data_IF_720271412078
#
_entry.id   IF_720271412078
#
_cell.length_a   1.000
_cell.length_b   1.000
_cell.length_c   1.000
_cell.angle_alpha   90.00
_cell.angle_beta   90.00
_cell.angle_gamma   90.00
#
_symmetry.space_group_name_H-M   'P 1'
#
loop_
_entity.id
_entity.type
_entity.pdbx_description
1 polymer ?
#
# COMPACT_ATOMS: atom_id res chain seq x y z
N UNK A 1 -9.11 13.00 3.36
CA UNK A 1 -8.39 13.28 4.80
C UNK A 1 -9.84 13.39 5.23
N UNK A 2 -11.02 13.42 5.01
CA UNK A 2 -11.93 13.23 5.69
C UNK A 2 -12.51 12.14 6.52
N UNK A 3 -12.15 11.17 5.47
CA UNK A 3 -12.28 9.45 6.25
C UNK A 3 -11.06 9.14 7.35
N UNK A 4 -10.04 9.65 7.51
CA UNK A 4 -9.02 9.94 8.03
C UNK A 4 -9.44 10.49 9.36
N UNK A 5 -10.13 11.75 9.96
CA UNK A 5 -10.31 12.25 10.46
C UNK A 5 -11.61 11.23 11.31
N UNK A 6 -12.70 11.03 10.49
CA UNK A 6 -13.67 9.94 10.92
C UNK A 6 -13.06 8.97 11.50
N UNK A 7 -11.97 8.21 11.23
CA UNK A 7 -11.74 7.17 11.44
C UNK A 7 -10.90 7.52 12.74
N UNK A 8 -9.60 8.41 13.24
CA UNK A 8 -9.37 8.89 13.97
C UNK A 8 -9.79 8.87 15.13
N UNK A 9 -11.04 9.91 15.04
CA UNK A 9 -12.32 10.16 15.92
C UNK A 9 -13.27 8.61 16.35
N UNK A 10 -13.32 7.84 15.67
CA UNK A 10 -14.09 6.54 16.31
C UNK A 10 -12.83 6.07 17.02
N UNK A 11 -11.88 5.87 16.61
CA UNK A 11 -10.74 4.99 17.44
C UNK A 11 -10.41 5.69 18.80
N UNK A 12 -10.64 7.17 18.87
CA UNK A 12 -10.19 7.51 19.65
C UNK A 12 -11.99 7.27 20.63
N UNK A 13 -12.24 7.74 20.24
CA UNK A 13 -13.63 7.17 21.37
C UNK A 13 -14.12 5.73 22.13
N UNK A 14 -13.32 4.58 21.44
CA UNK A 14 -12.98 3.54 21.96
C UNK A 14 -11.72 3.27 22.98
N UNK A 15 -10.84 3.86 22.80
CA UNK A 15 -9.60 3.95 23.46
C UNK A 15 -8.59 3.20 22.43
N UNK A 16 -8.41 3.06 21.53
CA UNK A 16 -7.86 2.43 20.42
C UNK A 16 -6.57 3.17 19.73
N UNK A 17 -6.11 2.72 19.49
CA UNK A 17 -4.60 3.82 18.85
C UNK A 17 -5.10 3.04 17.45
N UNK A 18 -4.79 4.59 16.60
CA UNK A 18 -4.58 4.92 15.67
C UNK A 18 -3.03 4.90 15.02
N UNK A 19 -2.70 3.47 13.98
CA UNK A 19 -1.31 3.41 13.46
C UNK A 19 -1.69 3.43 11.88
N UNK A 20 -0.50 4.65 11.50
CA UNK A 20 -0.71 4.16 9.90
C UNK A 20 0.08 3.43 9.15
N UNK A 21 -0.15 2.25 7.99
CA UNK A 21 1.19 2.00 7.21
C UNK A 21 1.77 3.48 6.50
N UNK A 22 2.60 4.06 6.56
CA UNK A 22 2.95 5.15 6.13
C UNK A 22 3.80 5.17 4.83
N UNK A 23 3.94 3.20 4.06
CA UNK A 23 4.95 3.59 3.16
C UNK A 23 4.49 4.14 1.82
N UNK A 24 3.45 4.92 1.55
CA UNK A 24 3.59 5.66 0.72
C UNK A 24 2.77 6.69 0.52
N UNK A 25 3.22 7.65 2.17
CA UNK A 25 2.46 8.79 2.59
C UNK A 25 2.05 10.00 1.63
N UNK A 26 3.73 10.29 1.49
CA UNK A 26 3.63 11.36 0.10
C UNK A 26 2.93 11.39 -0.88
N UNK A 27 2.75 10.33 -1.88
CA UNK A 27 1.86 9.63 -3.04
C UNK A 27 0.48 10.17 -2.70
N UNK A 28 -0.13 9.22 -1.04
CA UNK A 28 -1.13 9.39 -0.66
C UNK A 28 -1.95 11.36 0.28
N UNK A 29 -0.52 11.86 0.28
CA UNK A 29 -0.69 13.51 0.60
C UNK A 29 -1.05 14.32 -1.09
N UNK A 30 -0.35 13.97 -2.03
CA UNK A 30 -0.32 14.39 -3.04
C UNK A 30 -1.61 14.41 -3.71
N UNK A 31 -2.39 12.86 -3.39
CA UNK A 31 -3.75 12.57 -4.28
C UNK A 31 -4.90 13.83 -3.42
N UNK A 32 -4.49 14.04 -2.26
CA UNK A 32 -5.54 14.85 -1.29
C UNK A 32 -5.33 16.22 -1.54
N UNK A 33 -3.87 16.73 -2.11
CA UNK A 33 -4.09 17.78 -2.85
C UNK A 33 -4.58 18.33 -3.91
N UNK A 34 -4.73 16.95 -4.91
CA UNK A 34 -4.98 17.00 -6.34
C UNK A 34 -6.64 16.97 -6.57
N UNK A 35 -7.18 16.27 -5.51
CA UNK A 35 -8.60 15.71 -5.36
C UNK A 35 -9.26 16.39 -4.82
N UNK A 36 -9.20 16.74 -3.35
CA UNK A 36 -9.67 17.18 -2.29
C UNK A 36 -10.34 18.52 -2.05
N UNK A 37 -10.92 19.53 -2.23
CA UNK A 37 -11.26 20.73 -2.09
C UNK A 37 -10.95 21.34 -0.49
N UNK A 38 -10.01 22.48 -1.00
CA UNK A 38 -9.43 23.07 0.07
C UNK A 38 -7.73 22.93 0.55
N UNK A 39 -7.54 21.86 -0.18
CA UNK A 39 -5.90 21.32 -0.13
C UNK A 39 -5.28 21.74 -1.60
N UNK A 40 -5.54 22.43 -2.69
CA UNK A 40 -4.96 22.46 -3.57
C UNK A 40 -3.58 23.61 -3.00
N UNK A 41 -3.84 24.18 -2.58
CA UNK A 41 -3.02 25.46 -2.41
C UNK A 41 -1.76 24.71 -0.87
N UNK A 42 -1.69 24.00 -0.42
CA UNK A 42 -1.26 23.81 0.52
C UNK A 42 0.14 22.39 0.06
N UNK A 43 0.99 22.16 0.86
CA UNK A 43 2.34 21.27 0.09
C UNK A 43 1.96 19.74 0.91
N UNK A 44 2.34 19.51 -0.61
CA UNK A 44 2.28 17.63 0.51
C UNK A 44 2.77 17.52 1.66
N UNK A 45 4.17 18.29 2.02
CA UNK A 45 4.37 18.08 3.29
C UNK A 45 3.24 18.30 4.00
N UNK A 46 3.25 19.68 4.30
CA UNK A 46 1.51 20.13 5.35
C UNK A 46 1.00 19.16 5.90
N UNK A 47 -0.10 18.44 4.28
CA UNK A 47 -0.80 17.82 4.21
C UNK A 47 -0.40 16.51 4.52
N UNK A 48 1.10 16.10 4.17
CA UNK A 48 1.55 14.71 4.79
C UNK A 48 1.70 15.13 6.58
N UNK A 49 1.96 16.09 7.02
CA UNK A 49 2.03 16.48 8.64
C UNK A 49 0.43 16.62 9.25
N UNK A 50 -0.47 16.78 8.06
CA UNK A 50 -2.05 17.05 8.76
C UNK A 50 -2.46 15.60 9.32
N UNK A 51 -1.92 14.23 8.54
CA UNK A 51 -2.02 13.00 8.10
C UNK A 51 -1.88 12.35 9.46
N UNK A 52 -0.38 12.83 9.49
CA UNK A 52 -0.28 12.44 10.83
C UNK A 52 -0.25 12.22 11.95
N UNK A 53 -0.88 14.02 12.11
CA UNK A 53 -1.45 14.19 13.66
C UNK A 53 -2.54 13.53 14.31
N UNK A 54 -3.64 12.91 13.01
CA UNK A 54 -4.51 12.15 13.44
C UNK A 54 -4.20 11.14 13.99
N UNK A 55 -2.98 10.11 13.96
CA UNK A 55 -2.29 9.18 14.43
C UNK A 55 -1.87 9.14 15.93
N UNK A 56 -1.49 7.83 16.60
CA UNK A 56 -0.28 7.57 17.21
C UNK A 56 0.61 7.05 16.94
N UNK A 57 0.98 6.28 15.84
CA UNK A 57 2.02 5.72 15.26
C UNK A 57 1.97 6.15 13.98
N UNK A 58 3.03 4.90 13.21
CA UNK A 58 3.09 4.91 11.73
C UNK A 58 4.42 4.11 12.25
N UNK A 59 4.32 3.35 10.84
CA UNK A 59 5.17 2.17 10.05
C UNK A 59 5.45 2.40 9.06
N UNK A 60 6.43 2.23 8.46
CA UNK A 60 7.21 2.74 7.23
C UNK A 60 8.37 1.64 7.02
N UNK A 61 7.57 1.44 5.15
CA UNK A 61 9.68 0.73 4.65
C UNK A 61 9.59 2.22 3.30
N UNK A 62 11.18 2.04 3.71
CA UNK A 62 12.26 3.31 3.34
C UNK A 62 12.47 2.85 1.47
N UNK A 63 11.91 1.38 1.90
CA UNK A 63 11.87 1.26 -0.31
C UNK A 63 10.98 2.05 -0.63
N UNK A 64 9.94 2.23 -0.74
CA UNK A 64 9.00 3.08 -1.47
C UNK A 64 9.11 4.87 -0.85
N UNK A 65 7.92 5.32 -0.16
CA UNK A 65 8.26 6.64 -0.30
C UNK A 65 9.31 7.17 0.95
N UNK A 66 10.46 6.21 1.22
CA UNK A 66 11.61 6.34 1.95
C UNK A 66 12.28 6.84 1.11
N UNK A 67 12.32 6.87 -0.69
CA UNK A 67 13.87 6.37 -1.74
C UNK A 67 14.79 5.88 -0.89
N UNK A 68 14.81 4.60 -0.38
CA UNK A 68 16.14 4.44 -0.22
C UNK A 68 15.92 2.53 -0.35
N UNK A 69 16.94 1.97 -0.70
CA UNK A 69 16.95 0.59 -1.25
C UNK A 69 16.48 -0.51 -0.16
N UNK A 70 16.79 0.24 1.10
CA UNK A 70 16.67 -1.14 2.33
C UNK A 70 16.02 -0.24 3.44
N UNK A 71 15.35 -0.92 4.82
CA UNK A 71 15.48 -0.31 6.05
C UNK A 71 14.18 0.18 5.92
N UNK A 72 13.31 0.74 7.25
CA UNK A 72 12.08 1.62 7.51
C UNK A 72 12.60 1.60 9.21
N UNK A 73 11.09 1.96 9.75
CA UNK A 73 11.20 2.44 10.70
C UNK A 73 9.76 2.43 11.66
N UNK A 74 9.30 2.42 12.92
CA UNK A 74 8.37 2.58 13.66
C UNK A 74 8.71 3.91 14.78
N UNK A 75 7.25 4.51 14.36
CA UNK A 75 7.65 5.79 14.83
C UNK A 75 6.24 5.96 16.12
N UNK A 76 6.08 6.22 17.19
CA UNK A 76 4.81 6.30 17.87
C UNK A 76 5.45 7.17 18.95
N UNK A 77 3.79 7.58 19.61
CA UNK A 77 4.03 9.14 20.72
C UNK A 77 3.88 8.65 22.02
N UNK A 78 3.63 7.05 22.02
CA UNK A 78 3.63 6.45 23.42
C UNK A 78 4.62 6.48 23.78
N UNK A 79 5.43 6.63 25.42
CA UNK A 79 6.82 6.32 25.41
C UNK A 79 6.85 4.74 26.05
N UNK A 80 5.70 4.30 27.01
CA UNK A 80 5.95 2.97 27.24
C UNK A 80 5.99 1.72 26.24
N UNK A 81 5.17 2.09 25.26
CA UNK A 81 5.24 1.05 23.92
C UNK A 81 6.66 1.79 23.06
N UNK A 82 7.07 2.86 22.94
CA UNK A 82 8.31 3.30 22.52
C UNK A 82 9.68 2.23 23.20
N UNK A 83 9.53 2.32 24.35
CA UNK A 83 10.27 1.81 25.37
C UNK A 83 10.44 0.16 25.14
N UNK A 84 8.91 -0.37 24.85
CA UNK A 84 9.06 -1.79 24.69
C UNK A 84 9.61 -2.12 23.55
N UNK A 85 9.19 -1.24 22.31
CA UNK A 85 9.87 -1.60 21.12
C UNK A 85 11.51 -1.50 21.02
N UNK A 86 12.03 -0.24 21.66
CA UNK A 86 13.43 -0.55 22.09
C UNK A 86 14.09 -1.68 22.46
N UNK A 87 13.45 -2.43 23.30
CA UNK A 87 13.99 -3.20 23.91
C UNK A 87 13.62 -4.64 22.84
N UNK A 88 12.94 -4.77 22.30
CA UNK A 88 12.76 -5.73 21.22
C UNK A 88 13.58 -5.54 19.97
N UNK A 89 14.11 -4.27 19.56
CA UNK A 89 14.94 -3.96 18.64
C UNK A 89 15.69 -4.23 18.89
N UNK A 90 16.58 -4.29 19.96
CA UNK A 90 17.95 -4.63 20.51
C UNK A 90 18.28 -6.13 20.61
N UNK A 91 17.13 -6.94 20.56
CA UNK A 91 17.65 -8.34 20.51
C UNK A 91 17.42 -9.14 18.87
N UNK A 92 16.23 -7.88 18.51
CA UNK A 92 15.91 -8.57 16.81
C UNK A 92 16.89 -8.01 15.98
N UNK A 93 17.39 -6.72 15.84
CA UNK A 93 17.73 -5.93 14.77
C UNK A 93 19.53 -5.42 15.04
N UNK A 94 19.25 -4.65 16.21
CA UNK A 94 20.14 -3.97 16.96
C UNK A 94 20.35 -2.87 17.59
N UNK A 95 21.10 -2.06 17.80
CA UNK A 95 20.70 -0.90 18.62
C UNK A 95 19.91 0.15 17.97
N UNK A 96 19.36 0.92 18.59
CA UNK A 96 18.17 1.87 18.62
C UNK A 96 18.61 3.37 17.57
N UNK A 97 20.11 2.96 17.88
CA UNK A 97 20.80 4.12 17.20
C UNK A 97 20.72 3.74 15.50
N UNK A 98 20.55 2.48 15.19
CA UNK A 98 20.47 1.88 13.46
C UNK A 98 19.96 1.40 13.18
N UNK A 99 19.08 0.37 14.31
CA UNK A 99 18.18 -0.75 13.74
C UNK A 99 18.75 -1.75 12.99
N UNK A 100 20.27 -2.09 13.17
CA UNK A 100 20.67 -2.91 11.83
C UNK A 100 21.49 -2.43 10.23
N UNK A 101 21.18 -0.93 10.51
CA UNK A 101 21.27 -0.26 9.13
C UNK A 101 22.43 0.50 9.09
N UNK A 102 23.40 0.36 7.78
CA UNK A 102 24.68 0.80 8.16
C UNK A 102 24.05 2.49 7.82
N UNK A 103 25.12 3.53 8.29
CA UNK A 103 25.30 5.39 8.30
C UNK A 103 24.68 5.26 7.01
N UNK A 104 25.40 5.26 5.99
CA UNK A 104 25.01 5.76 4.61
C UNK A 104 22.99 4.88 4.27
N UNK A 105 22.83 4.23 4.72
CA UNK A 105 21.20 3.69 4.31
C UNK A 105 19.98 4.95 5.45
N UNK A 106 21.01 4.84 6.66
CA UNK A 106 20.30 5.90 7.42
C UNK A 106 19.74 7.43 6.86
N UNK A 107 21.67 7.53 6.05
CA UNK A 107 21.44 9.20 5.18
C UNK A 107 20.61 8.82 4.23
N UNK A 108 20.43 8.06 3.17
CA UNK A 108 19.82 7.62 2.23
C UNK A 108 18.29 7.54 2.69
N UNK A 109 18.12 7.53 4.18
CA UNK A 109 16.35 7.38 4.37
C UNK A 109 16.19 8.81 4.82
N UNK A 110 16.96 9.84 5.24
CA UNK A 110 16.94 11.32 5.87
C UNK A 110 17.08 12.06 4.77
N UNK A 111 17.71 11.64 3.80
CA UNK A 111 17.25 12.63 2.58
C UNK A 111 16.51 12.50 1.39
N UNK A 112 16.05 10.87 1.19
CA UNK A 112 14.86 10.53 0.91
C UNK A 112 13.51 11.11 1.66
N UNK A 113 13.20 11.11 2.71
CA UNK A 113 12.04 11.64 3.63
C UNK A 113 12.02 12.81 3.40
N UNK A 114 13.10 13.72 2.64
CA UNK A 114 12.64 15.22 2.46
C UNK A 114 12.69 15.42 0.82
N UNK A 115 12.98 14.49 0.01
CA UNK A 115 13.00 14.84 -1.64
C UNK A 115 11.44 14.21 -1.92
N UNK A 116 10.89 12.97 -0.96
CA UNK A 116 9.39 12.70 -1.63
C UNK A 116 8.51 13.57 -1.35
N UNK A 117 8.69 14.49 -0.59
CA UNK A 117 7.24 15.50 -0.55
C UNK A 117 7.34 16.32 -1.08
N UNK A 118 8.48 16.55 -2.10
CA UNK A 118 8.39 18.13 -3.02
C UNK A 118 7.82 17.70 -4.49
N UNK A 119 6.90 18.77 -4.26
CA UNK A 119 5.52 18.93 -5.44
C UNK A 119 6.34 18.27 -6.92
N UNK A 120 7.20 18.73 -7.17
CA UNK A 120 7.47 18.32 -9.06
C UNK A 120 8.05 16.91 -8.95
N UNK A 121 8.41 16.51 -7.67
CA UNK A 121 8.81 15.04 -7.77
C UNK A 121 7.73 13.97 -7.70
N UNK A 122 6.61 14.49 -7.21
CA UNK A 122 5.23 13.91 -6.74
C UNK A 122 4.62 14.02 -8.08
N UNK A 123 4.52 15.26 -8.84
CA UNK A 123 3.61 15.33 -10.13
C UNK A 123 3.89 14.55 -11.42
N UNK A 124 5.56 14.61 -11.16
CA UNK A 124 6.07 13.96 -12.52
C UNK A 124 5.98 11.72 -12.08
N UNK A 125 6.48 11.67 -10.66
CA UNK A 125 5.99 10.17 -10.63
C UNK A 125 4.51 9.54 -10.62
N UNK A 126 3.67 10.44 -10.30
CA UNK A 126 2.48 10.08 -10.54
C UNK A 126 1.42 10.60 -11.55
N UNK A 127 2.07 11.24 -12.00
CA UNK A 127 2.04 11.62 -13.72
C UNK A 127 2.60 10.75 -14.62
N UNK A 128 3.93 9.71 -14.52
CA UNK A 128 4.03 9.12 -15.19
C UNK A 128 3.46 7.56 -15.22
N UNK A 129 2.88 7.43 -13.73
CA UNK A 129 2.00 6.39 -13.60
C UNK A 129 1.02 6.08 -14.46
N UNK A 130 0.36 7.56 -14.30
CA UNK A 130 -0.93 7.68 -15.04
C UNK A 130 -0.70 7.65 -16.61
N UNK A 131 -0.02 8.01 -17.02
CA UNK A 131 0.93 7.92 -18.46
C UNK A 131 1.04 6.52 -19.17
N UNK A 132 1.60 5.96 -18.30
CA UNK A 132 1.19 4.59 -19.16
C UNK A 132 0.15 3.92 -18.86
N UNK A 133 -0.82 3.71 -17.71
CA UNK A 133 -1.84 3.57 -17.68
C UNK A 133 -3.12 4.11 -18.78
N UNK A 134 -2.91 5.58 -19.27
CA UNK A 134 -3.62 5.87 -20.38
C UNK A 134 -3.35 5.35 -21.84
N UNK A 135 -2.00 4.98 -21.52
CA UNK A 135 -1.53 4.06 -23.03
C UNK A 135 -2.33 2.82 -22.73
N UNK A 136 -2.28 1.68 -22.13
CA UNK A 136 -2.94 0.65 -21.79
C UNK A 136 -4.34 0.96 -22.21
N UNK A 137 -5.07 1.54 -21.78
CA UNK A 137 -6.49 2.17 -21.70
C UNK A 137 -6.39 2.27 -23.56
N UNK A 138 -5.78 3.45 -23.52
CA UNK A 138 -5.96 3.38 -25.22
C UNK A 138 -5.22 2.11 -26.14
N UNK A 139 -4.74 1.29 -26.08
CA UNK A 139 -4.90 -0.16 -26.81
C UNK A 139 -5.75 -1.32 -25.81
N UNK A 140 -6.75 -0.40 -25.06
CA UNK A 140 -7.59 -1.54 -25.08
C UNK A 140 -7.07 -3.15 -24.04
N UNK A 141 -5.85 -2.41 -23.37
CA UNK A 141 -5.65 -3.42 -22.42
C UNK A 141 -6.76 -2.92 -21.47
N UNK A 142 -6.96 -4.14 -20.18
CA UNK A 142 -8.29 -4.26 -19.36
C UNK A 142 -7.23 -3.70 -17.86
N UNK A 143 -7.13 -2.73 -17.04
CA UNK A 143 -6.67 -2.39 -16.21
C UNK A 143 -7.87 -1.54 -14.51
N UNK A 144 -6.76 -1.73 -13.79
CA UNK A 144 -7.49 -0.75 -12.59
C UNK A 144 -7.70 0.33 -12.87
N UNK A 145 -9.04 0.87 -12.61
CA UNK A 145 -9.24 2.47 -12.91
C UNK A 145 -9.89 3.04 -11.65
N UNK A 146 -9.43 4.09 -10.83
CA UNK A 146 -8.44 4.65 -11.59
C UNK A 146 -7.10 4.20 -11.13
N UNK A 147 -5.65 4.74 -12.14
CA UNK A 147 -4.39 4.22 -11.32
C UNK A 147 -3.64 4.97 -10.58
N UNK A 148 -3.19 4.20 -9.66
CA UNK A 148 -2.43 4.80 -8.50
C UNK A 148 -1.10 5.46 -8.61
N UNK A 149 -0.35 5.63 -7.09
CA UNK A 149 1.05 6.53 -7.52
C UNK A 149 1.71 5.85 -7.91
N UNK A 150 1.91 4.31 -8.22
CA UNK A 150 3.24 3.60 -8.18
C UNK A 150 3.38 2.28 -9.07
N UNK A 151 2.39 2.02 -9.26
CA UNK A 151 1.81 0.75 -9.93
C UNK A 151 0.55 0.70 -10.94
N UNK A 152 0.16 0.17 -12.31
CA UNK A 152 -0.56 -0.12 -13.23
C UNK A 152 -1.17 -1.70 -12.73
N UNK A 153 -2.30 -1.79 -12.69
CA UNK A 153 -2.67 -3.29 -12.25
C UNK A 153 -3.48 -3.45 -13.75
N UNK A 154 -2.84 -4.53 -14.05
CA UNK A 154 -3.99 -5.54 -15.28
C UNK A 154 -4.47 -6.36 -15.26
N UNK A 155 -6.01 -6.34 -15.25
CA UNK A 155 -7.12 -7.85 -15.25
C UNK A 155 -6.40 -8.31 -15.97
N UNK A 156 -5.58 -9.68 -15.69
CA UNK A 156 -5.18 -10.63 -16.60
C UNK A 156 -6.52 -11.87 -16.61
N UNK A 157 -7.48 -11.73 -15.45
CA UNK A 157 -8.88 -12.36 -16.29
C UNK A 157 -9.66 -11.90 -16.97
N UNK A 158 -9.75 -10.22 -17.00
CA UNK A 158 -10.54 -10.12 -18.26
C UNK A 158 -9.69 -9.97 -19.66
N UNK A 159 -8.74 -9.64 -19.44
CA UNK A 159 -7.30 -9.74 -20.63
C UNK A 159 -7.31 -11.48 -21.19
N UNK A 160 -7.18 -12.10 -20.66
CA UNK A 160 -6.95 -13.60 -20.85
C UNK A 160 -8.32 -14.24 -20.59
N UNK A 161 -9.68 -14.37 -21.33
CA UNK A 161 -10.73 -14.94 -20.39
C UNK A 161 -10.80 -16.74 -20.97
N UNK A 162 -10.23 -16.83 -21.86
CA UNK A 162 -9.72 -18.26 -22.18
C UNK A 162 -9.13 -19.19 -21.13
N UNK A 163 -8.15 -18.60 -20.12
CA UNK A 163 -7.45 -19.35 -19.44
C UNK A 163 -8.58 -19.22 -17.86
N UNK A 164 -8.75 -20.44 -17.49
CA UNK A 164 -9.80 -20.25 -16.35
C UNK A 164 -9.00 -19.91 -15.20
N UNK A 165 -9.53 -19.61 -14.23
CA UNK A 165 -8.47 -19.17 -12.33
C UNK A 165 -7.88 -20.26 -12.18
N UNK A 166 -8.38 -21.09 -12.05
CA UNK A 166 -7.22 -22.18 -11.66
C UNK A 166 -6.31 -22.58 -12.66
N UNK A 167 -5.82 -21.99 -13.21
CA UNK A 167 -5.03 -22.07 -14.39
C UNK A 167 -3.90 -20.68 -14.35
N UNK A 168 -4.15 -19.82 -13.25
CA UNK A 168 -3.41 -18.82 -12.96
C UNK A 168 -3.49 -17.69 -14.23
N UNK A 169 -4.23 -17.30 -14.67
CA UNK A 169 -3.87 -16.11 -15.94
C UNK A 169 -3.08 -15.10 -15.84
N UNK A 170 -3.03 -14.50 -14.59
CA UNK A 170 -2.48 -13.28 -14.04
C UNK A 170 -0.47 -13.92 -13.85
N UNK A 171 -0.15 -14.86 -13.80
CA UNK A 171 0.66 -15.75 -13.41
C UNK A 171 1.39 -16.28 -15.09
N UNK A 172 0.64 -16.62 -16.09
CA UNK A 172 0.58 -16.86 -17.30
C UNK A 172 0.81 -15.36 -17.69
N UNK A 173 0.16 -15.04 -17.71
CA UNK A 173 0.53 -12.90 -18.19
C UNK A 173 1.94 -12.60 -17.59
N UNK A 174 2.49 -13.08 -16.93
CA UNK A 174 3.66 -12.18 -15.91
C UNK A 174 5.04 -12.97 -16.85
N UNK A 175 4.60 -14.85 -16.92
CA UNK A 175 5.65 -15.31 -17.90
C UNK A 175 5.58 -15.04 -19.42
N UNK A 176 4.27 -15.02 -19.87
CA UNK A 176 4.89 -13.92 -21.29
C UNK A 176 5.45 -13.04 -21.69
N UNK A 177 5.37 -12.16 -20.27
CA UNK A 177 5.67 -10.49 -20.43
C UNK A 177 6.84 -10.91 -20.16
N UNK A 178 7.56 -11.72 -19.64
CA UNK A 178 8.89 -12.00 -19.04
C UNK A 178 10.09 -12.36 -20.05
N UNK A 179 8.88 -13.41 -20.82
CA UNK A 179 9.77 -14.08 -22.03
C UNK A 179 9.82 -13.57 -23.09
N UNK A 180 8.93 -12.26 -23.54
CA UNK A 180 8.77 -11.96 -24.96
C UNK A 180 9.01 -10.30 -24.76
N UNK A 181 9.03 -9.76 -23.33
CA UNK A 181 9.76 -8.34 -23.13
C UNK A 181 10.63 -7.82 -22.08
N UNK A 182 11.07 -9.02 -21.86
CA UNK A 182 12.00 -9.08 -20.78
C UNK A 182 10.90 -8.31 -19.39
N UNK A 183 10.09 -7.87 -19.39
CA UNK A 183 9.20 -6.81 -18.25
C UNK A 183 8.51 -8.15 -16.94
N UNK A 184 9.14 -7.87 -15.78
CA UNK A 184 9.33 -8.35 -14.80
C UNK A 184 7.81 -7.31 -13.70
N UNK A 185 6.86 -8.21 -13.65
CA UNK A 185 5.59 -7.83 -12.55
C UNK A 185 5.71 -8.69 -11.54
N UNK A 186 4.57 -8.57 -10.77
CA UNK A 186 4.25 -9.30 -9.84
C UNK A 186 2.46 -9.78 -10.21
N UNK A 187 2.15 -11.00 -9.84
CA UNK A 187 0.85 -11.72 -9.91
C UNK A 187 0.32 -11.12 -8.50
N UNK A 188 -1.19 -10.30 -8.49
CA UNK A 188 -1.63 -10.34 -7.25
C UNK A 188 -3.08 -11.37 -7.74
N UNK A 189 -3.43 -12.31 -7.46
CA UNK A 189 -4.45 -13.39 -7.62
C UNK A 189 -4.26 -14.50 -6.91
N UNK A 190 -4.77 -16.04 -7.68
CA UNK A 190 -4.94 -16.77 -7.48
C UNK A 190 -3.43 -17.73 -6.41
N UNK A 191 -2.33 -17.16 -7.30
CA UNK A 191 -0.97 -17.64 -6.29
C UNK A 191 -0.66 -17.16 -5.29
N UNK A 192 -0.87 -15.74 -5.41
CA UNK A 192 -0.63 -14.83 -4.55
C UNK A 192 -1.43 -15.00 -2.81
N UNK A 193 -2.61 -15.34 -3.59
CA UNK A 193 -3.66 -15.49 -2.17
C UNK A 193 -4.31 -17.06 -1.84
N UNK A 194 -4.04 -17.73 -2.76
CA UNK A 194 -4.61 -18.91 -2.32
C UNK A 194 -5.66 -19.26 -3.45
N UNK A 195 -5.32 -20.68 -4.06
CA UNK A 195 -6.69 -21.08 -4.80
C UNK A 195 -7.83 -21.16 -3.91
N UNK A 196 -8.12 -21.58 -2.93
CA UNK A 196 -8.76 -21.61 -1.73
C UNK A 196 -9.87 -20.50 -1.70
N UNK A 197 -9.36 -19.68 -1.37
CA UNK A 197 -10.71 -18.54 -1.61
C UNK A 197 -12.01 -18.87 -2.10
N UNK A 198 -12.73 -19.41 -1.33
CA UNK A 198 -14.04 -19.90 -1.89
C UNK A 198 -14.40 -20.94 -1.76
N UNK A 199 -13.57 -21.59 -1.20
CA UNK A 199 -13.91 -22.91 -0.55
C UNK A 199 -13.96 -22.89 1.32
N UNK A 200 -15.38 -22.94 1.84
CA UNK A 200 -15.32 -22.63 3.10
C UNK A 200 -14.26 -23.79 4.09
N UNK A 201 -13.14 -23.96 4.42
CA UNK A 201 -12.76 -24.70 5.33
C UNK A 201 -13.34 -25.30 6.24
N UNK A 202 -14.57 -25.39 5.96
CA UNK A 202 -15.24 -26.80 7.28
C UNK A 202 -14.63 -27.51 8.51
N UNK A 203 -14.03 -27.03 9.52
CA UNK A 203 -13.36 -27.47 9.95
C UNK A 203 -12.07 -27.21 10.66
N UNK A 204 -11.41 -26.17 11.01
CA UNK A 204 -10.40 -25.58 11.67
C UNK A 204 -10.67 -24.29 12.07
N UNK A 205 -11.59 -24.39 13.60
CA UNK A 205 -11.58 -23.38 14.66
C UNK A 205 -10.11 -22.64 14.73
N UNK A 206 -10.06 -21.76 14.59
CA UNK A 206 -8.57 -20.23 14.74
C UNK A 206 -9.25 -20.28 16.35
N UNK A 207 -8.06 -20.54 17.43
CA UNK A 207 -7.87 -20.11 18.64
C UNK A 207 -7.90 -18.59 18.23
N UNK A 208 -8.93 -17.92 18.21
CA UNK A 208 -8.90 -16.70 18.88
C UNK A 208 -8.64 -16.68 20.74
N UNK A 209 -8.43 -16.14 21.23
CA UNK A 209 -8.08 -16.44 22.46
C UNK A 209 -9.59 -15.16 23.15
N UNK A 210 -10.79 -16.06 23.59
CA UNK A 210 -11.71 -15.24 24.47
C UNK A 210 -11.71 -14.29 24.91
N UNK A 211 -12.70 -13.62 24.40
CA UNK A 211 -12.89 -12.10 24.52
C UNK A 211 -14.72 -12.15 24.80
N UNK A 212 -15.84 -12.51 26.05
CA UNK A 212 -16.80 -12.70 26.12
C UNK A 212 -17.90 -11.46 25.10
N UNK A 213 -19.10 -12.31 24.18
CA UNK A 213 -19.27 -11.51 23.71
C UNK A 213 -20.32 -11.67 23.36
N UNK A 214 -20.58 -10.98 25.15
CA UNK A 214 -22.56 -11.09 25.69
C UNK A 214 -23.34 -9.47 25.41
N UNK A 215 -22.61 -8.47 25.05
CA UNK A 215 -22.86 -7.14 25.14
C UNK A 215 -23.46 -6.83 24.07
N UNK A 216 -22.94 -7.11 22.80
CA UNK A 216 -23.31 -6.27 21.49
C UNK A 216 -24.39 -6.69 20.90
N UNK A 217 -25.57 -6.24 20.95
CA UNK A 217 -26.63 -6.23 19.97
C UNK A 217 -26.56 -4.71 19.51
N UNK A 218 -26.41 -4.64 18.63
CA UNK A 218 -26.36 -3.53 17.36
C UNK A 218 -26.97 -3.77 16.08
N UNK A 219 -28.06 -3.34 15.82
CA UNK A 219 -29.19 -3.38 15.04
C UNK A 219 -28.33 -3.09 13.36
N UNK A 220 -27.02 -2.83 13.29
CA UNK A 220 -27.01 -2.62 11.70
C UNK A 220 -25.91 -3.79 11.42
N UNK A 221 -26.46 -4.80 10.80
CA UNK A 221 -25.91 -5.69 10.08
C UNK A 221 -25.21 -4.81 8.43
N UNK A 222 -24.30 -4.65 8.87
CA UNK A 222 -23.70 -4.23 7.50
C UNK A 222 -23.16 -5.66 7.04
N UNK A 223 -23.97 -5.87 5.57
CA UNK A 223 -23.47 -6.98 5.05
C UNK A 223 -21.94 -7.30 4.71
N UNK A 224 -21.32 -8.07 5.72
CA UNK A 224 -19.80 -8.72 5.40
C UNK A 224 -19.14 -9.01 4.08
N UNK A 225 -20.16 -9.53 3.54
CA UNK A 225 -20.08 -10.84 2.53
C UNK A 225 -20.09 -9.77 1.13
N UNK A 226 -20.28 -8.66 1.33
CA UNK A 226 -20.04 -7.63 -0.28
C UNK A 226 -19.10 -6.92 -0.40
N UNK A 227 -17.94 -7.12 0.47
CA UNK A 227 -16.20 -6.91 0.71
C UNK A 227 -15.36 -8.22 0.55
N UNK A 228 -15.92 -9.60 0.86
CA UNK A 228 -15.27 -10.53 0.71
C UNK A 228 -15.33 -11.58 -0.78
N UNK A 229 -16.56 -10.92 -1.41
CA UNK A 229 -17.17 -11.54 -3.21
C UNK A 229 -16.03 -11.31 -3.97
N UNK A 230 -15.72 -9.62 -3.97
CA UNK A 230 -15.33 -9.11 -5.06
C UNK A 230 -13.65 -8.89 -5.03
N UNK A 231 -12.81 -9.44 -4.28
CA UNK A 231 -11.56 -9.55 -3.73
C UNK A 231 -11.28 -10.80 -3.77
N UNK A 232 -11.99 -11.98 -4.25
CA UNK A 232 -11.87 -13.41 -4.12
C UNK A 232 -11.33 -13.49 -5.58
N UNK A 233 -11.79 -13.00 -6.65
CA UNK A 233 -12.16 -13.23 -8.17
C UNK A 233 -11.16 -12.38 -8.81
N UNK A 234 -10.39 -11.69 -8.40
CA UNK A 234 -9.90 -10.73 -8.91
C UNK A 234 -8.40 -11.74 -9.79
N UNK A 235 -7.88 -11.88 -10.82
CA UNK A 235 -6.70 -12.23 -11.26
C UNK A 235 -5.92 -10.69 -12.27
N UNK A 236 -5.33 -10.10 -11.26
CA UNK A 236 -4.10 -8.92 -11.49
C UNK A 236 -2.90 -9.11 -11.73
N UNK A 237 -2.19 -8.37 -12.39
CA UNK A 237 -0.91 -8.33 -12.69
C UNK A 237 -0.48 -7.00 -12.77
N UNK A 238 0.46 -7.11 -11.49
CA UNK A 238 1.17 -5.56 -11.23
C UNK A 238 2.39 -5.20 -11.87
N UNK A 239 2.34 -4.34 -12.78
CA UNK A 239 3.75 -3.10 -12.87
C UNK A 239 3.91 -2.33 -12.38
N UNK A 240 4.75 -2.62 -11.34
CA UNK A 240 4.95 -1.34 -10.14
C UNK A 240 6.53 -0.69 -11.03
N UNK A 241 6.31 0.88 -11.07
CA UNK A 241 7.08 1.61 -11.24
C UNK A 241 7.83 1.89 -10.48
N UNK A 242 9.47 1.83 -10.31
CA UNK A 242 10.39 1.99 -9.76
C UNK A 242 10.58 3.76 -10.00
N UNK A 243 10.85 4.22 -8.25
CA UNK A 243 10.69 5.46 -8.20
C UNK A 243 12.16 6.33 -8.81
N UNK A 244 12.24 7.56 -9.95
CA UNK A 244 13.33 7.52 -10.23
C UNK A 244 14.71 6.81 -11.42
N UNK A 245 13.75 5.68 -11.63
CA UNK A 245 14.35 4.90 -12.51
C UNK A 245 14.35 4.85 -13.60
N UNK A 246 12.92 5.06 -14.37
CA UNK A 246 12.42 5.39 -15.84
C UNK A 246 11.94 6.39 -16.28
N UNK A 247 11.87 6.84 -17.74
CA UNK A 247 11.57 8.09 -18.01
C UNK A 247 9.94 7.73 -19.60
N UNK A 248 9.51 8.69 -19.30
CA UNK A 248 8.72 8.22 -20.59
C UNK A 248 8.83 7.18 -21.88
N UNK A 249 10.33 8.00 -21.98
CA UNK A 249 10.51 7.42 -23.01
C UNK A 249 11.02 5.57 -23.21
N UNK A 250 11.24 5.42 -21.45
CA UNK A 250 11.64 4.06 -21.31
C UNK A 250 9.61 3.37 -21.40
N UNK A 251 8.61 3.94 -21.56
CA UNK A 251 7.56 3.07 -21.44
C UNK A 251 7.17 3.26 -23.01
N UNK A 252 7.25 3.73 -23.75
CA UNK A 252 6.86 3.74 -25.49
C UNK A 252 7.39 2.64 -25.75
#
# INVERSE_FOLDING_TARGET
MENIKTVSKLCRSYGIPLFFDACRFAENAWFIKVKEDGYANRTPKDIAREIFSYGDGCTMSAKKDGLANIGGFLAVNDEELASKCRKELLITEGFTTYGGLAGRDLEAIAVGLNEVVEEDYLRYQVGFVKFLADLFVQNHVPIVTPPGGHAVYIDAGAMLPHIPRENFPAWALGCALYIEGGIRGAEVGAVMLGSQAGKQVNGVASRSSHVDDSDFKDENELDDNVFEEDIEHEELFRLAIPRRTYTESHMR
#
